data_IF_810001639346
#
_entry.id   IF_810001639346
#
_cell.length_a   1.000
_cell.length_b   1.000
_cell.length_c   1.000
_cell.angle_alpha   90.00
_cell.angle_beta   90.00
_cell.angle_gamma   90.00
#
_symmetry.space_group_name_H-M   'P 1'
#
loop_
_entity.id
_entity.type
_entity.pdbx_description
1 polymer ?
#
# COMPACT_ATOMS: atom_id res chain seq x y z
N UNK A 1 -5.92 -28.82 24.52
CA UNK A 1 -6.07 -27.42 23.60
C UNK A 1 -4.97 -26.80 22.69
N UNK A 2 -4.84 -27.05 21.76
CA UNK A 2 -4.03 -26.79 20.84
C UNK A 2 -3.75 -25.37 20.52
N UNK A 3 -2.70 -24.69 20.46
CA UNK A 3 -2.70 -23.14 20.83
C UNK A 3 -3.48 -22.62 19.77
N UNK A 4 -4.48 -21.72 19.83
CA UNK A 4 -5.12 -21.25 18.80
C UNK A 4 -4.43 -20.36 17.73
N UNK A 5 -4.42 -20.83 16.41
CA UNK A 5 -3.89 -20.51 15.46
C UNK A 5 -4.19 -18.77 15.05
N UNK A 6 -5.25 -18.62 15.04
CA UNK A 6 -5.97 -17.41 14.47
C UNK A 6 -5.59 -15.95 15.34
N UNK A 7 -4.95 -16.16 17.09
CA UNK A 7 -4.44 -15.08 17.80
C UNK A 7 -3.20 -14.67 17.31
N UNK A 8 -1.84 -15.52 16.71
CA UNK A 8 -1.12 -14.74 16.35
C UNK A 8 -1.82 -14.54 14.45
N UNK A 9 -2.19 -15.02 13.67
CA UNK A 9 -2.46 -14.14 12.93
C UNK A 9 -3.50 -12.35 13.03
N UNK A 10 -4.44 -12.44 14.05
CA UNK A 10 -5.23 -11.35 14.39
C UNK A 10 -3.78 -10.52 14.48
N UNK A 11 -2.92 -10.82 16.06
CA UNK A 11 -2.04 -9.87 16.35
C UNK A 11 -0.77 -9.53 15.32
N UNK A 12 -0.71 -10.25 14.70
CA UNK A 12 -0.04 -9.81 13.51
C UNK A 12 -0.32 -8.47 12.95
N UNK A 13 -1.68 -8.54 12.32
CA UNK A 13 -2.44 -7.69 11.39
C UNK A 13 -2.15 -6.35 12.57
N UNK A 14 -2.81 -6.47 13.74
CA UNK A 14 -2.63 -4.95 14.38
C UNK A 14 -1.47 -4.49 14.73
N UNK A 15 -0.49 -5.69 14.91
CA UNK A 15 0.92 -4.91 14.42
C UNK A 15 1.69 -3.93 12.73
N UNK A 16 0.65 -4.68 12.18
CA UNK A 16 1.33 -4.48 10.75
C UNK A 16 0.41 -2.97 10.68
N UNK A 17 -1.13 -2.84 10.85
CA UNK A 17 -1.86 -2.01 11.17
C UNK A 17 -1.18 -1.55 11.88
N UNK A 18 -1.16 -1.47 13.29
CA UNK A 18 -0.19 0.12 14.17
C UNK A 18 0.68 0.94 13.10
N UNK A 19 1.92 -0.17 13.03
CA UNK A 19 2.52 0.31 12.20
C UNK A 19 2.47 1.80 10.49
N UNK A 20 1.34 0.83 9.80
CA UNK A 20 0.94 1.97 8.83
C UNK A 20 0.05 2.99 8.99
N UNK A 21 -0.47 2.94 9.96
CA UNK A 21 -1.38 4.03 10.40
C UNK A 21 -0.66 5.00 11.36
N UNK A 22 0.83 4.65 11.86
CA UNK A 22 1.37 5.46 12.47
C UNK A 22 2.13 6.08 11.17
N UNK A 23 2.65 5.56 10.46
CA UNK A 23 3.76 5.86 9.29
C UNK A 23 2.59 7.13 8.03
N UNK A 24 1.42 6.59 8.01
CA UNK A 24 0.56 7.33 7.09
C UNK A 24 0.16 8.57 8.35
N UNK A 25 -0.19 8.29 9.44
CA UNK A 25 -0.37 9.80 10.24
C UNK A 25 0.66 11.13 10.16
N UNK A 26 1.63 10.84 9.89
CA UNK A 26 3.09 11.28 9.76
C UNK A 26 3.31 12.76 8.39
N UNK A 27 1.98 11.94 7.48
CA UNK A 27 1.98 12.32 6.24
C UNK A 27 0.37 13.04 5.84
N UNK A 28 0.60 13.86 5.39
CA UNK A 28 -0.55 14.52 4.64
C UNK A 28 -1.83 14.27 3.46
N UNK A 29 -2.75 14.28 3.94
CA UNK A 29 -3.61 13.59 2.76
C UNK A 29 -3.46 11.95 2.23
N UNK A 30 -3.18 11.31 3.17
CA UNK A 30 -3.20 9.89 3.11
C UNK A 30 -4.58 9.04 4.06
N UNK A 31 -4.91 8.13 3.28
CA UNK A 31 -5.88 7.21 3.81
C UNK A 31 -5.45 5.49 3.75
N UNK A 32 -5.71 5.19 4.77
CA UNK A 32 -5.56 3.53 4.57
C UNK A 32 -6.59 2.62 4.64
N UNK A 33 -7.24 1.84 3.67
CA UNK A 33 -7.93 1.07 4.04
C UNK A 33 -7.61 -0.73 3.74
N UNK A 34 -7.95 -1.35 5.04
CA UNK A 34 -7.59 -2.36 5.39
C UNK A 34 -8.77 -3.64 4.41
N UNK A 35 -8.01 -4.65 3.84
CA UNK A 35 -8.89 -5.66 3.08
C UNK A 35 -9.72 -4.80 2.19
N UNK A 36 -9.30 -4.44 1.30
CA UNK A 36 -9.43 -3.65 0.43
C UNK A 36 -9.65 -4.51 -0.96
N UNK A 37 -10.39 -4.84 -1.84
CA UNK A 37 -10.52 -5.60 -3.07
C UNK A 37 -9.71 -4.50 -4.23
N UNK A 38 -8.99 -5.32 -5.19
CA UNK A 38 -8.59 -4.45 -5.87
C UNK A 38 -8.94 -5.01 -7.52
N UNK A 39 -9.38 -4.82 -7.91
CA UNK A 39 -9.32 -4.90 -9.60
C UNK A 39 -9.24 -4.60 -10.88
N UNK A 40 -8.38 -5.20 -11.29
CA UNK A 40 -7.26 -5.04 -12.86
C UNK A 40 -7.92 -5.91 -13.61
N UNK A 41 -7.85 -5.54 -15.21
CA UNK A 41 -7.77 -6.21 -16.18
C UNK A 41 -7.21 -7.98 -16.36
N UNK A 42 -6.38 -8.15 -15.83
CA UNK A 42 -5.74 -9.43 -15.75
C UNK A 42 -6.01 -10.23 -14.62
N UNK A 43 -6.38 -9.25 -13.45
CA UNK A 43 -6.01 -10.17 -11.69
C UNK A 43 -7.31 -9.06 -10.89
N UNK A 44 -8.25 -9.97 -9.95
CA UNK A 44 -9.02 -9.37 -9.05
C UNK A 44 -8.61 -10.06 -7.78
N UNK A 45 -8.14 -9.28 -6.70
CA UNK A 45 -7.41 -10.04 -5.74
C UNK A 45 -7.74 -8.67 -4.23
N UNK A 46 -7.83 -9.48 -3.10
CA UNK A 46 -8.11 -8.36 -1.44
C UNK A 46 -6.43 -8.49 -1.27
N UNK A 47 -6.50 -7.02 -1.14
CA UNK A 47 -5.23 -6.96 0.06
C UNK A 47 -5.30 -6.75 0.79
N UNK A 48 -3.90 -6.92 2.21
CA UNK A 48 -4.31 -6.88 3.15
C UNK A 48 -4.62 -5.43 3.19
N UNK A 49 -3.66 -4.74 2.72
CA UNK A 49 -3.84 -2.96 3.73
C UNK A 49 -3.55 -2.53 1.70
N UNK A 50 -4.54 -1.34 1.46
CA UNK A 50 -3.86 -0.45 0.31
C UNK A 50 -4.02 1.06 1.04
N UNK A 51 -3.20 2.04 0.39
CA UNK A 51 -2.87 3.14 0.26
C UNK A 51 -3.36 3.94 -0.35
N UNK A 52 -4.03 4.84 0.04
CA UNK A 52 -4.37 6.06 -1.17
C UNK A 52 -4.50 7.48 -0.61
N UNK A 53 -3.61 7.98 -1.91
CA UNK A 53 -3.54 9.71 -2.16
C UNK A 53 -5.01 9.95 -2.33
N UNK A 54 -5.38 11.20 -1.22
CA UNK A 54 -6.49 12.49 -1.52
C UNK A 54 -5.47 13.43 -2.49
N UNK A 55 -5.84 13.74 -3.80
CA UNK A 55 -5.27 14.44 -4.48
C UNK A 55 -6.35 15.81 -4.32
N UNK A 56 -7.49 16.04 -4.90
CA UNK A 56 -8.16 17.27 -4.93
C UNK A 56 -9.45 16.97 -3.60
N UNK A 57 -9.69 16.34 -2.83
CA UNK A 57 -10.53 16.21 -2.00
C UNK A 57 -11.50 15.09 -2.55
N UNK A 58 -11.80 14.96 -3.76
CA UNK A 58 -12.77 14.20 -4.65
C UNK A 58 -12.18 13.14 -5.15
N UNK A 59 -10.42 12.73 -5.13
CA UNK A 59 -9.99 11.56 -5.68
C UNK A 59 -9.23 11.32 -5.09
N UNK A 60 -8.97 9.44 -4.94
CA UNK A 60 -8.42 8.73 -4.22
C UNK A 60 -7.60 7.65 -4.87
N UNK A 61 -6.00 8.12 -5.23
CA UNK A 61 -5.20 7.62 -6.12
C UNK A 61 -4.48 6.32 -5.27
N UNK A 62 -4.57 5.05 -5.61
CA UNK A 62 -3.94 4.37 -5.12
C UNK A 62 -2.82 4.18 -4.81
N UNK A 63 -1.69 4.19 -3.94
CA UNK A 63 -0.30 4.63 -4.16
C UNK A 63 0.57 3.44 -3.66
N UNK A 64 -0.20 2.83 -2.85
CA UNK A 64 0.34 1.47 -2.09
C UNK A 64 -0.49 0.73 -2.00
N UNK A 65 0.01 -0.84 -2.36
CA UNK A 65 -0.43 -2.21 -1.53
C UNK A 65 0.20 -2.90 -0.34
N UNK A 66 -0.07 -3.17 0.68
CA UNK A 66 0.89 -4.25 1.63
C UNK A 66 0.48 -5.72 1.61
N UNK A 67 0.59 -6.31 1.67
CA UNK A 67 0.35 -8.23 2.17
C UNK A 67 1.30 -8.52 2.92
N UNK A 68 0.77 -9.45 3.95
CA UNK A 68 1.04 -9.89 5.11
C UNK A 68 1.31 -11.29 5.31
N UNK A 69 2.75 -11.80 4.71
CA UNK A 69 2.94 -12.89 4.52
C UNK A 69 3.89 -13.87 5.41
N UNK A 70 3.92 -14.39 6.38
CA UNK A 70 4.27 -14.85 7.55
C UNK A 70 5.12 -16.14 7.21
N UNK A 71 4.80 -16.72 6.89
CA UNK A 71 5.30 -18.29 6.05
C UNK A 71 5.33 -18.41 4.67
N UNK A 72 5.34 -17.52 4.13
CA UNK A 72 5.09 -17.80 2.28
C UNK A 72 5.40 -16.27 1.51
N UNK A 73 6.53 -15.99 2.03
CA UNK A 73 6.80 -14.34 1.43
C UNK A 73 6.94 -14.51 -0.08
N UNK A 74 7.78 -15.63 -0.27
CA UNK A 74 7.63 -15.45 -1.85
C UNK A 74 6.34 -15.62 -2.41
N UNK A 75 5.30 -15.87 -2.05
CA UNK A 75 3.94 -15.78 -2.66
C UNK A 75 3.47 -14.94 -2.02
N UNK A 76 3.65 -14.40 -1.48
CA UNK A 76 3.82 -12.87 -1.07
C UNK A 76 3.82 -11.83 -2.27
N UNK A 77 4.98 -11.99 -2.42
CA UNK A 77 5.82 -11.18 -3.47
C UNK A 77 4.65 -11.27 -4.62
N UNK A 78 4.99 -12.41 -5.20
CA UNK A 78 3.74 -13.14 -6.76
C UNK A 78 2.68 -12.14 -6.25
N UNK A 79 1.94 -12.52 -5.45
CA UNK A 79 0.53 -12.28 -5.30
C UNK A 79 0.31 -10.35 -5.13
N UNK A 80 1.48 -9.53 -4.00
CA UNK A 80 1.74 -8.62 -4.25
C UNK A 80 1.79 -7.81 -5.47
N UNK A 81 2.71 -8.69 -6.81
CA UNK A 81 2.97 -7.78 -7.83
C UNK A 81 2.21 -8.16 -8.70
N UNK A 82 1.04 -8.70 -8.93
CA UNK A 82 -0.15 -8.82 -9.70
C UNK A 82 -1.25 -8.15 -9.51
N UNK A 83 -1.02 -7.91 -7.57
CA UNK A 83 -2.09 -6.91 -7.43
C UNK A 83 -1.47 -5.00 -7.65
N UNK A 84 -0.38 -4.99 -7.67
CA UNK A 84 0.29 -3.95 -8.08
C UNK A 84 -0.30 -3.21 -9.55
N UNK A 85 0.27 -4.21 -10.23
CA UNK A 85 -0.75 -3.91 -11.89
C UNK A 85 -1.89 -3.73 -11.74
N UNK A 86 -2.65 -4.55 -11.26
CA UNK A 86 -4.25 -4.36 -10.76
C UNK A 86 -4.08 -2.80 -10.72
N UNK A 87 -3.66 -2.56 -9.36
CA UNK A 87 -4.08 -0.94 -8.81
C UNK A 87 -3.84 -0.22 -9.60
N UNK A 88 -2.65 -0.38 -10.60
CA UNK A 88 -2.25 0.92 -11.65
C UNK A 88 -3.59 0.87 -12.75
N UNK A 89 -4.06 -0.27 -13.25
CA UNK A 89 -5.20 -0.67 -13.77
C UNK A 89 -6.32 0.22 -13.57
N UNK A 90 -6.74 0.11 -12.14
CA UNK A 90 -8.04 0.75 -11.22
C UNK A 90 -7.35 2.18 -11.50
N UNK A 91 -6.48 3.04 -11.19
CA UNK A 91 -6.33 4.36 -11.18
C UNK A 91 -6.63 4.78 -12.86
N UNK A 92 -5.65 4.15 -13.77
CA UNK A 92 -6.14 4.47 -14.61
C UNK A 92 -7.01 4.45 -15.25
N UNK A 93 -8.00 3.50 -15.30
CA UNK A 93 -9.48 3.69 -15.54
C UNK A 93 -10.54 4.72 -15.14
N UNK A 94 -9.69 4.84 -13.54
CA UNK A 94 -10.63 5.87 -12.72
C UNK A 94 -10.10 7.66 -13.73
N UNK A 95 -9.53 7.84 -13.63
CA UNK A 95 -8.68 8.76 -14.27
C UNK A 95 -9.29 8.73 -16.42
N UNK A 96 -9.50 7.57 -16.63
CA UNK A 96 -9.98 7.41 -18.38
C UNK A 96 -11.50 8.31 -17.84
N UNK A 97 -12.33 7.48 -16.89
CA UNK A 97 -13.82 7.87 -16.77
C UNK A 97 -13.99 9.02 -16.54
N UNK A 98 -12.81 10.02 -15.80
CA UNK A 98 -13.46 11.53 -15.64
C UNK A 98 -12.80 12.53 -16.34
N UNK A 99 -11.73 11.72 -17.08
CA UNK A 99 -11.36 12.89 -18.16
C UNK A 99 -11.69 12.72 -19.86
N UNK A 100 -13.29 13.29 -19.62
CA UNK A 100 -14.26 13.29 -21.13
C UNK A 100 -13.48 14.72 -21.31
N UNK A 101 -13.08 15.59 -20.94
CA UNK A 101 -12.46 17.08 -21.22
C UNK A 101 -11.69 17.49 -20.69
N UNK A 102 -10.69 17.54 -21.63
CA UNK A 102 -9.13 18.52 -21.61
C UNK A 102 -8.09 18.24 -21.15
N UNK A 103 -6.77 18.73 -21.56
CA UNK A 103 -5.48 18.46 -21.33
C UNK A 103 -4.79 17.38 -20.85
N UNK A 104 -4.47 16.72 -22.15
CA UNK A 104 -3.05 16.36 -22.36
C UNK A 104 -1.98 16.81 -22.02
N UNK A 105 -1.09 16.26 -20.17
CA UNK A 105 -0.09 16.21 -20.27
C UNK A 105 0.54 15.91 -19.04
N UNK A 106 1.17 14.83 -18.50
CA UNK A 106 1.59 14.54 -17.29
C UNK A 106 1.12 12.75 -17.40
N UNK A 107 1.69 11.72 -18.23
CA UNK A 107 1.94 10.49 -17.94
C UNK A 107 3.78 10.15 -17.02
N UNK A 108 3.14 10.94 -15.95
CA UNK A 108 4.57 10.94 -15.41
C UNK A 108 4.12 9.55 -13.66
N UNK A 109 4.63 8.45 -14.58
CA UNK A 109 4.51 7.16 -14.48
C UNK A 109 4.04 7.05 -13.17
N UNK A 110 2.48 6.74 -12.83
CA UNK A 110 2.11 6.32 -11.74
C UNK A 110 2.53 4.76 -11.59
N UNK A 111 3.32 5.10 -10.41
CA UNK A 111 3.73 3.85 -9.68
C UNK A 111 2.94 3.54 -8.17
N UNK A 112 2.42 2.19 -8.64
CA UNK A 112 1.79 1.52 -6.94
C UNK A 112 2.89 1.13 -6.38
N UNK A 113 3.10 1.16 -5.31
CA UNK A 113 4.09 0.71 -4.27
C UNK A 113 3.83 -0.66 -3.75
N UNK A 114 4.80 -1.82 -4.02
CA UNK A 114 4.02 -3.02 -3.17
C UNK A 114 5.07 -3.66 -2.09
N UNK A 115 4.10 -3.35 -0.87
CA UNK A 115 4.89 -4.11 0.37
C UNK A 115 4.78 -5.56 0.75
N UNK A 116 5.47 -6.25 1.15
CA UNK A 116 5.47 -7.26 1.52
C UNK A 116 6.19 -7.74 3.09
N UNK A 117 5.37 -8.27 4.46
CA UNK A 117 5.99 -8.05 5.88
C UNK A 117 5.88 -9.56 6.04
N UNK A 118 5.89 -10.12 6.80
CA UNK A 118 6.01 -11.26 7.63
C UNK A 118 5.28 -10.63 8.86
N UNK A 119 5.23 -9.52 9.11
CA UNK A 119 4.71 -8.88 10.44
C UNK A 119 4.95 -9.73 11.69
N UNK A 120 6.53 -9.87 11.58
CA UNK A 120 7.11 -10.60 12.83
C UNK A 120 8.64 -9.48 13.59
N UNK A 121 7.89 -9.27 14.85
CA UNK A 121 8.78 -8.44 15.72
C UNK A 121 10.33 -8.80 15.76
N UNK A 122 11.28 -8.85 15.25
CA UNK A 122 12.68 -9.01 15.57
C UNK A 122 13.25 -8.53 16.71
N UNK A 123 13.38 -9.07 17.58
CA UNK A 123 13.95 -9.70 18.78
C UNK A 123 15.03 -8.33 19.52
N UNK A 124 15.68 -7.74 18.34
CA UNK A 124 16.84 -7.15 18.54
C UNK A 124 16.79 -5.51 17.74
N UNK A 125 15.53 -4.80 18.06
CA UNK A 125 15.16 -3.75 17.77
C UNK A 125 14.71 -3.57 16.60
N UNK A 126 14.10 -4.49 16.13
CA UNK A 126 13.62 -4.14 14.50
C UNK A 126 12.35 -3.44 14.60
N UNK A 127 11.85 -3.14 15.59
CA UNK A 127 10.57 -1.74 15.41
C UNK A 127 10.93 -0.62 14.88
N UNK A 128 12.00 -0.26 14.99
CA UNK A 128 13.07 0.93 14.37
C UNK A 128 13.39 0.71 12.98
N UNK A 129 13.64 -0.55 12.50
CA UNK A 129 14.15 -0.65 11.51
C UNK A 129 13.02 -1.11 10.40
N UNK A 130 11.96 -1.77 10.79
CA UNK A 130 10.76 -2.00 9.72
C UNK A 130 10.27 -0.54 9.81
N UNK A 131 10.08 0.62 10.73
CA UNK A 131 8.97 1.39 10.89
C UNK A 131 10.09 2.59 9.99
N UNK A 132 11.91 2.29 10.58
CA UNK A 132 12.50 3.39 9.25
C UNK A 132 12.51 2.81 8.11
N UNK A 133 12.51 1.96 7.59
CA UNK A 133 12.52 1.42 6.36
C UNK A 133 11.01 1.59 5.30
N UNK A 134 10.34 1.96 6.13
CA UNK A 134 8.54 2.23 5.69
C UNK A 134 8.49 4.20 5.74
N UNK A 135 9.13 4.66 7.01
CA UNK A 135 8.64 5.89 6.58
C UNK A 135 10.12 6.75 6.09
N UNK A 136 11.08 5.83 5.55
CA UNK A 136 11.69 6.41 4.54
C UNK A 136 11.69 6.09 3.38
N UNK A 137 10.81 5.00 3.07
CA UNK A 137 10.33 4.60 1.85
C UNK A 137 8.96 5.48 2.00
N UNK A 138 7.97 5.28 2.59
CA UNK A 138 6.91 6.84 2.68
C UNK A 138 7.88 7.78 2.09
N UNK A 139 8.80 8.71 2.67
CA UNK A 139 9.64 9.70 2.49
C UNK A 139 10.30 9.90 1.40
N UNK A 140 11.27 9.09 0.78
CA UNK A 140 11.56 8.67 -0.41
C UNK A 140 10.94 8.72 -1.50
N UNK A 141 9.86 7.79 -1.27
CA UNK A 141 8.81 7.51 -2.35
C UNK A 141 7.45 8.74 -2.63
N UNK A 142 7.28 9.49 -1.44
CA UNK A 142 6.56 10.28 -1.23
C UNK A 142 7.15 12.17 -1.03
N UNK A 143 8.42 12.19 -0.89
CA UNK A 143 8.93 13.19 -0.78
C UNK A 143 9.45 13.79 -2.23
N UNK A 144 10.19 12.16 -3.34
CA UNK A 144 9.76 12.72 -4.65
C UNK A 144 8.86 13.47 -5.27
N UNK A 145 7.61 12.93 -4.51
CA UNK A 145 6.65 13.68 -5.10
C UNK A 145 5.98 14.73 -4.87
N UNK A 146 7.04 15.74 -3.53
CA UNK A 146 6.78 17.00 -3.07
C UNK A 146 8.04 17.51 -3.67
N UNK A 147 8.96 16.90 -4.17
CA UNK A 147 10.12 17.52 -5.18
C UNK A 147 9.83 18.17 -6.77
N UNK A 148 8.54 17.62 -6.97
CA UNK A 148 8.68 17.66 -8.58
C UNK A 148 7.12 18.75 -8.77
N UNK A 149 6.34 19.39 -7.38
CA UNK A 149 5.03 19.92 -7.37
C UNK A 149 5.62 21.25 -7.06
N UNK A 150 6.85 22.25 -7.61
CA UNK A 150 6.72 23.63 -7.17
C UNK A 150 6.95 24.27 -8.89
#
# INVERSE_FOLDING_TARGET
MGPVVDSNEAMRCEYISTILHTAVSLLKDLLILPQMTVTGAESSGRVDYAIKKIIDGLFEEIICITEGKQNQPGKGVAQNLMQCKSSCDMNLNMFKKKRKSDEAFGSEYEYVYGIVTTGEKTTSGGFCYAFASLTHFMHGAFGQFLSHGL
#
